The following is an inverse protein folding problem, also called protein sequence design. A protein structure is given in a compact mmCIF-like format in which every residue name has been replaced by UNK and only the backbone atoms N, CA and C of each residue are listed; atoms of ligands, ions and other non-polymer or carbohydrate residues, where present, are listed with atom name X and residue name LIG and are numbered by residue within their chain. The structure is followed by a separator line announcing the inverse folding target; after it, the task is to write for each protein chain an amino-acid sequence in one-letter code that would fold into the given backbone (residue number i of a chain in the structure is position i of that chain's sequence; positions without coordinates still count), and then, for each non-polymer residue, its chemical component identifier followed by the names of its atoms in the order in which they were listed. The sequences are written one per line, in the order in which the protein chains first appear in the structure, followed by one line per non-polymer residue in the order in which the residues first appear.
data_IF_378467616209
#
_entry.id   IF_378467616209
#
_cell.length_a   1.000
_cell.length_b   1.000
_cell.length_c   1.000
_cell.angle_alpha   90.00
_cell.angle_beta   90.00
_cell.angle_gamma   90.00
#
_symmetry.space_group_name_H-M   'P 1'
#
loop_
_entity.id
_entity.type
_entity.pdbx_description
1 polymer ?
#
# COMPACT_ATOMS: atom_id res chain seq x y z
N UNK A 1 -22.57 -50.08 -16.35
CA UNK A 1 -21.12 -49.81 -14.67
C UNK A 1 -19.85 -49.24 -15.44
N UNK A 2 -19.83 -48.06 -15.27
CA UNK A 2 -18.61 -47.46 -15.93
C UNK A 2 -17.75 -47.03 -14.13
N UNK A 3 -17.40 -48.14 -13.84
CA UNK A 3 -16.67 -47.04 -12.39
C UNK A 3 -15.64 -45.67 -12.43
N UNK A 4 -16.04 -44.67 -12.53
CA UNK A 4 -15.74 -43.56 -11.98
C UNK A 4 -14.33 -43.79 -11.19
N UNK A 5 -13.26 -43.96 -11.71
CA UNK A 5 -11.74 -44.08 -10.69
C UNK A 5 -12.02 -42.15 -10.14
N UNK A 6 -12.05 -42.27 -8.39
CA UNK A 6 -12.41 -41.59 -7.61
C UNK A 6 -10.88 -41.09 -7.23
N UNK A 7 -9.73 -40.55 -8.09
CA UNK A 7 -8.42 -40.32 -7.86
C UNK A 7 -8.27 -39.20 -9.06
N UNK A 8 -8.54 -38.14 -9.34
CA UNK A 8 -8.22 -37.24 -9.62
C UNK A 8 -9.00 -35.94 -9.20
N UNK A 9 -8.34 -35.69 -7.93
CA UNK A 9 -8.47 -34.49 -7.02
C UNK A 9 -7.41 -33.57 -7.93
N UNK A 10 -6.82 -32.68 -8.81
CA UNK A 10 -6.03 -31.75 -8.43
C UNK A 10 -5.53 -31.23 -7.10
N UNK A 11 -4.25 -31.64 -6.60
CA UNK A 11 -3.86 -30.83 -5.92
C UNK A 11 -3.59 -29.48 -6.45
N UNK A 12 -4.06 -28.85 -6.01
CA UNK A 12 -4.24 -27.33 -6.08
C UNK A 12 -3.33 -26.67 -5.51
N UNK A 13 -2.05 -26.03 -6.80
CA UNK A 13 -1.06 -25.28 -6.60
C UNK A 13 -1.17 -24.24 -5.59
N UNK A 14 -1.03 -24.16 -4.68
CA UNK A 14 -0.63 -23.63 -3.37
C UNK A 14 -0.06 -22.34 -3.92
N UNK A 15 -1.53 -21.26 -4.28
CA UNK A 15 -1.07 -20.24 -4.80
C UNK A 15 -0.58 -18.97 -3.59
N UNK A 16 0.79 -17.99 -4.02
CA UNK A 16 1.29 -17.37 -2.87
C UNK A 16 0.22 -16.16 -2.79
N UNK A 17 0.02 -15.58 -1.45
CA UNK A 17 -0.62 -14.85 -1.16
C UNK A 17 -0.05 -13.20 -1.44
N UNK A 18 -0.61 -12.16 -1.63
CA UNK A 18 0.02 -10.72 -1.43
C UNK A 18 -0.80 -9.83 -0.77
N UNK A 19 -0.84 -9.95 0.62
CA UNK A 19 -1.52 -9.17 1.24
C UNK A 19 -0.60 -7.48 1.84
N UNK A 20 -1.52 -6.76 1.26
CA UNK A 20 -1.54 -5.00 1.50
C UNK A 20 -2.11 -4.51 2.47
N UNK A 21 -1.39 -4.07 3.69
CA UNK A 21 -2.19 -2.97 4.09
C UNK A 21 -1.18 -1.42 3.96
N UNK A 22 -2.48 -0.45 3.96
CA UNK A 22 -2.16 0.75 3.56
C UNK A 22 -3.42 1.63 4.30
N UNK A 23 -2.92 3.03 3.91
CA UNK A 23 -3.91 3.88 5.17
C UNK A 23 -2.76 5.36 5.03
N UNK A 24 -3.16 6.02 6.15
CA UNK A 24 -2.45 7.36 5.83
C UNK A 24 -1.50 7.23 7.17
N UNK A 25 -0.60 7.87 7.91
CA UNK A 25 0.80 7.81 8.76
C UNK A 25 -0.24 8.56 10.09
N UNK A 26 0.33 7.26 10.99
CA UNK A 26 -0.42 6.82 12.27
C UNK A 26 -1.47 5.95 12.32
N UNK A 27 -2.21 5.69 11.54
CA UNK A 27 -3.45 4.85 11.42
C UNK A 27 -3.00 3.51 11.55
N UNK A 28 -1.93 2.73 12.52
CA UNK A 28 -1.36 1.86 12.75
C UNK A 28 -1.19 0.45 11.89
N UNK A 29 -0.52 1.08 10.40
CA UNK A 29 -0.29 -0.04 9.45
C UNK A 29 0.80 -1.20 9.66
N UNK A 30 1.79 -0.59 10.36
CA UNK A 30 2.86 -1.38 10.90
C UNK A 30 2.40 -1.85 12.36
N UNK A 31 1.98 -1.61 13.05
CA UNK A 31 1.37 -2.47 14.23
C UNK A 31 0.71 -3.91 13.48
N UNK A 32 -0.57 -3.60 12.51
CA UNK A 32 -1.18 -4.84 11.79
C UNK A 32 -0.33 -5.04 10.97
N UNK A 33 0.93 -5.00 10.60
CA UNK A 33 1.17 -5.90 9.32
C UNK A 33 2.70 -6.65 10.48
N UNK A 34 3.11 -6.35 11.30
CA UNK A 34 3.41 -6.97 12.68
C UNK A 34 2.91 -8.28 12.86
N UNK A 35 1.74 -7.77 13.77
CA UNK A 35 0.69 -8.72 14.02
C UNK A 35 0.22 -9.63 13.18
N UNK A 36 0.06 -9.51 12.10
CA UNK A 36 -0.44 -10.45 10.94
C UNK A 36 0.66 -11.44 10.35
N UNK A 37 2.27 -10.65 10.68
CA UNK A 37 3.41 -11.62 10.65
C UNK A 37 3.22 -12.45 11.33
N UNK A 38 3.15 -12.22 12.23
CA UNK A 38 3.42 -13.20 13.94
C UNK A 38 2.22 -14.58 13.69
N UNK A 39 1.06 -13.81 13.19
CA UNK A 39 -0.23 -14.89 13.30
C UNK A 39 0.11 -16.02 12.18
N UNK A 40 0.13 -15.27 11.07
CA UNK A 40 1.14 -16.48 9.91
C UNK A 40 2.17 -17.33 10.00
N UNK A 41 3.31 -16.88 10.86
CA UNK A 41 4.19 -17.61 11.11
C UNK A 41 3.64 -18.47 12.72
N UNK A 42 2.78 -18.25 13.09
CA UNK A 42 2.23 -19.41 14.07
C UNK A 42 1.45 -20.13 13.70
N UNK A 43 0.81 -19.90 12.51
CA UNK A 43 0.41 -20.98 11.55
C UNK A 43 1.35 -22.04 10.58
N UNK A 44 2.65 -21.22 10.52
CA UNK A 44 3.81 -22.29 10.09
C UNK A 44 3.61 -21.84 8.59
N UNK A 45 3.62 -20.26 8.45
CA UNK A 45 3.57 -19.24 7.10
C UNK A 45 4.97 -19.13 7.27
N UNK A 46 5.66 -18.70 6.47
CA UNK A 46 7.08 -17.67 6.46
C UNK A 46 6.90 -16.61 5.59
N UNK A 47 5.81 -15.49 5.37
CA UNK A 47 5.52 -14.23 4.64
C UNK A 47 6.83 -13.43 4.92
N UNK A 48 6.99 -12.91 3.71
CA UNK A 48 8.03 -11.78 3.76
C UNK A 48 7.14 -10.52 3.86
N UNK A 49 7.95 -9.87 5.29
CA UNK A 49 7.12 -8.74 4.71
C UNK A 49 8.36 -7.70 4.16
N UNK A 50 7.37 -6.67 3.33
CA UNK A 50 8.03 -5.77 2.36
C UNK A 50 7.46 -4.11 2.32
N UNK A 51 8.28 -3.73 2.47
CA UNK A 51 8.01 -2.01 2.73
C UNK A 51 8.17 -1.15 0.75
N UNK A 52 7.58 -1.20 0.32
CA UNK A 52 7.22 -0.25 -0.79
C UNK A 52 7.39 0.88 -1.32
N UNK A 53 7.69 1.93 -1.06
CA UNK A 53 7.08 3.58 -1.18
C UNK A 53 8.56 4.06 -2.25
N UNK A 54 8.18 4.81 -3.36
CA UNK A 54 8.95 5.45 -4.10
C UNK A 54 10.38 5.13 -4.42
N UNK A 55 10.34 3.48 -4.87
CA UNK A 55 11.59 3.37 -5.26
C UNK A 55 12.44 4.38 -6.53
N UNK A 56 12.66 5.54 -6.50
CA UNK A 56 13.31 6.32 -6.91
C UNK A 56 14.68 5.55 -7.77
N UNK A 57 14.48 5.77 -9.09
CA UNK A 57 15.85 5.67 -10.27
C UNK A 57 15.51 6.44 -10.82
N UNK A 58 14.57 6.26 -12.24
CA UNK A 58 15.02 7.35 -13.64
C UNK A 58 14.22 8.67 -12.81
N UNK A 59 13.33 8.63 -11.98
CA UNK A 59 13.09 9.80 -11.10
C UNK A 59 13.84 10.93 -10.43
N UNK A 60 15.42 10.53 -9.98
CA UNK A 60 15.98 11.42 -9.05
C UNK A 60 15.95 12.38 -9.83
N UNK A 61 17.04 12.12 -11.26
CA UNK A 61 16.65 14.03 -11.75
C UNK A 61 15.58 15.17 -12.22
N UNK A 62 14.55 14.71 -12.18
CA UNK A 62 13.31 15.17 -11.58
C UNK A 62 13.06 15.39 -10.91
N UNK A 63 13.40 14.82 -9.56
CA UNK A 63 13.39 15.46 -8.14
C UNK A 63 14.60 16.41 -8.07
N UNK A 64 15.78 16.39 -8.02
CA UNK A 64 16.74 17.06 -8.14
C UNK A 64 16.29 18.53 -8.63
N UNK A 65 15.89 18.75 -9.97
CA UNK A 65 15.04 19.66 -10.49
C UNK A 65 13.98 20.34 -9.87
N UNK A 66 13.03 19.15 -9.39
CA UNK A 66 12.60 19.82 -8.17
C UNK A 66 12.48 20.74 -7.04
N UNK A 67 13.48 19.99 -6.82
CA UNK A 67 14.42 20.39 -5.31
C UNK A 67 15.00 21.89 -5.35
N UNK A 68 15.78 22.29 -6.42
CA UNK A 68 16.65 23.58 -7.25
C UNK A 68 15.07 24.35 -7.63
N UNK A 69 14.02 24.20 -8.27
CA UNK A 69 13.39 25.04 -8.35
C UNK A 69 11.87 25.14 -7.21
N UNK A 70 12.58 24.59 -5.92
CA UNK A 70 11.93 24.89 -4.82
C UNK A 70 10.26 24.19 -4.71
N UNK A 71 9.68 23.39 -5.63
CA UNK A 71 9.14 22.51 -5.75
C UNK A 71 8.47 21.67 -4.42
N UNK A 72 10.21 20.97 -4.15
CA UNK A 72 10.30 20.35 -2.79
C UNK A 72 11.05 20.60 -1.90
N UNK A 73 10.63 20.25 -0.52
CA UNK A 73 10.92 21.16 0.50
C UNK A 73 10.69 19.96 1.64
N UNK A 74 11.72 20.38 2.39
CA UNK A 74 11.58 19.44 3.94
C UNK A 74 11.23 20.65 5.39
N UNK A 75 10.26 20.05 6.13
CA UNK A 75 9.94 20.99 7.46
C UNK A 75 10.22 20.10 8.56
N UNK A 76 11.62 20.78 9.12
CA UNK A 76 11.72 19.96 10.23
C UNK A 76 11.09 20.34 11.60
N UNK A 77 10.41 19.62 12.05
CA UNK A 77 9.60 19.88 13.40
C UNK A 77 9.92 19.45 14.55
N UNK A 78 11.41 19.43 14.30
CA UNK A 78 12.48 18.61 16.03
C UNK A 78 12.50 17.18 16.09
N UNK A 79 11.26 16.54 15.98
CA UNK A 79 11.17 15.06 15.98
C UNK A 79 11.50 14.50 14.99
N UNK A 80 10.75 15.00 13.85
CA UNK A 80 10.27 14.21 12.46
C UNK A 80 10.67 15.27 11.13
N UNK A 81 11.14 14.59 10.04
CA UNK A 81 11.47 15.55 9.00
C UNK A 81 10.39 15.23 7.91
N UNK A 82 9.20 15.79 7.88
CA UNK A 82 8.56 16.15 7.07
C UNK A 82 8.48 16.52 5.57
N UNK A 83 8.57 15.74 4.15
CA UNK A 83 8.92 15.92 3.04
C UNK A 83 7.89 16.39 1.96
N UNK A 84 7.92 17.52 1.45
CA UNK A 84 6.20 18.30 0.90
C UNK A 84 6.89 18.08 -0.39
N UNK A 85 5.69 17.85 -1.58
CA UNK A 85 6.28 18.47 -2.73
C UNK A 85 4.94 19.42 -3.60
N UNK A 86 5.27 20.18 -4.04
CA UNK A 86 4.21 21.26 -4.88
C UNK A 86 4.16 21.49 -6.31
N UNK A 87 3.41 20.00 -6.46
CA UNK A 87 4.11 20.32 -8.39
C UNK A 87 2.82 20.93 -9.32
N UNK A 88 1.81 21.68 -8.73
CA UNK A 88 0.64 22.10 -9.14
C UNK A 88 0.99 23.33 -10.78
N UNK A 89 2.08 23.57 -10.05
CA UNK A 89 2.25 24.68 -11.39
C UNK A 89 3.28 24.48 -12.21
N UNK A 90 3.90 23.19 -12.58
CA UNK A 90 4.76 22.59 -13.29
C UNK A 90 4.36 21.90 -14.07
N UNK A 91 3.96 22.36 -15.36
CA UNK A 91 4.07 21.12 -16.64
C UNK A 91 4.49 20.17 -16.74
N UNK A 92 6.07 20.35 -17.07
CA UNK A 92 7.18 19.06 -16.57
C UNK A 92 6.71 18.48 -15.73
N UNK A 93 6.82 18.12 -14.15
CA UNK A 93 6.21 17.71 -13.67
C UNK A 93 4.77 16.53 -13.59
N UNK A 94 3.52 17.84 -13.50
CA UNK A 94 2.95 17.38 -13.94
C UNK A 94 2.69 15.83 -15.32
N UNK A 95 3.30 16.50 -16.40
CA UNK A 95 2.93 15.38 -17.63
C UNK A 95 4.49 14.59 -17.57
N UNK A 96 4.94 14.86 -17.01
CA UNK A 96 6.05 13.56 -17.16
C UNK A 96 6.54 12.67 -15.83
N UNK A 97 6.69 13.22 -14.97
CA UNK A 97 6.90 12.66 -13.54
C UNK A 97 6.26 11.43 -12.91
N UNK A 98 4.30 11.33 -13.45
CA UNK A 98 3.19 10.11 -13.04
C UNK A 98 4.65 9.44 -14.07
N UNK A 99 4.51 9.38 -15.06
CA UNK A 99 5.26 8.15 -16.14
C UNK A 99 6.62 7.95 -15.59
N UNK A 100 7.38 8.83 -15.20
CA UNK A 100 8.67 8.36 -15.05
C UNK A 100 8.70 7.70 -13.40
N UNK A 101 7.60 8.20 -12.75
CA UNK A 101 7.53 7.45 -11.31
C UNK A 101 6.72 6.24 -11.87
N UNK A 102 6.20 5.94 -12.52
CA UNK A 102 5.56 4.28 -12.59
C UNK A 102 6.35 3.75 -13.46
N UNK A 103 7.19 4.04 -14.05
CA UNK A 103 8.59 3.26 -14.59
C UNK A 103 9.49 2.19 -12.73
N UNK A 104 9.70 3.51 -12.28
CA UNK A 104 10.44 2.98 -11.23
C UNK A 104 9.69 2.17 -10.35
N UNK A 105 8.39 2.30 -10.09
CA UNK A 105 7.62 1.44 -9.21
C UNK A 105 7.32 0.22 -9.90
N UNK A 106 7.13 0.31 -11.26
CA UNK A 106 6.91 -1.36 -12.09
C UNK A 106 8.47 -2.28 -11.76
N UNK A 107 9.28 -1.27 -12.40
CA UNK A 107 10.35 -2.23 -11.92
C UNK A 107 11.22 -2.37 -10.56
N UNK A 108 10.54 -2.19 -9.64
CA UNK A 108 10.67 -2.58 -8.24
C UNK A 108 9.40 -3.13 -8.20
N UNK A 109 8.26 -3.32 -8.24
CA UNK A 109 7.28 -4.14 -8.24
C UNK A 109 7.67 -5.22 -8.81
N UNK A 110 7.88 -5.19 -9.97
CA UNK A 110 8.48 -6.60 -10.78
C UNK A 110 9.62 -7.61 -10.30
N UNK A 111 10.55 -6.83 -9.43
CA UNK A 111 11.82 -7.53 -8.83
C UNK A 111 11.87 -7.83 -7.47
N UNK A 112 10.50 -7.14 -6.48
CA UNK A 112 10.02 -7.11 -4.91
C UNK A 112 9.18 -7.37 -4.52
N UNK A 113 8.09 -7.91 -5.51
CA UNK A 113 7.05 -8.19 -5.21
C UNK A 113 6.28 -9.65 -6.68
N UNK A 114 6.61 -9.47 -7.87
CA UNK A 114 6.38 -10.82 -8.82
C UNK A 114 7.11 -11.36 -8.93
N UNK A 115 8.53 -11.28 -8.42
CA UNK A 115 9.40 -12.59 -8.69
C UNK A 115 9.28 -13.49 -7.56
N UNK A 116 9.08 -13.04 -6.06
CA UNK A 116 8.98 -13.56 -5.01
C UNK A 116 8.08 -14.11 -4.88
N UNK A 117 6.48 -13.75 -5.69
CA UNK A 117 5.60 -14.34 -5.67
C UNK A 117 5.21 -15.47 -6.28
N UNK A 118 6.41 -14.97 -7.50
CA UNK A 118 6.65 -16.11 -9.15
C UNK A 118 7.05 -17.68 -8.33
N UNK A 119 8.24 -17.31 -7.39
CA UNK A 119 8.94 -18.23 -5.91
C UNK A 119 8.05 -19.20 -5.03
N UNK A 120 6.67 -18.89 -5.05
CA UNK A 120 5.92 -19.24 -4.10
C UNK A 120 6.11 -18.66 -2.59
N UNK A 121 6.14 -17.48 -2.72
CA UNK A 121 6.47 -16.19 -1.15
C UNK A 121 5.29 -15.89 -1.31
N UNK A 122 4.62 -15.86 -0.10
CA UNK A 122 3.89 -15.07 0.40
C UNK A 122 4.49 -13.66 0.77
N UNK A 123 3.85 -12.64 0.70
CA UNK A 123 3.84 -11.30 1.01
C UNK A 123 3.33 -10.42 1.56
N UNK A 124 3.20 -9.83 2.75
CA UNK A 124 2.63 -8.85 3.65
C UNK A 124 3.73 -7.47 3.21
N UNK A 125 3.11 -6.76 2.63
CA UNK A 125 3.64 -5.68 2.03
C UNK A 125 2.74 -4.29 2.79
N UNK A 126 3.54 -2.92 2.55
CA UNK A 126 3.31 -1.53 3.38
C UNK A 126 3.60 -0.87 2.26
N UNK A 127 2.77 0.31 2.33
CA UNK A 127 3.10 1.20 1.86
C UNK A 127 3.27 1.71 0.14
N UNK A 128 2.70 0.43 -0.55
CA UNK A 128 2.67 0.02 -2.27
C UNK A 128 2.11 1.82 -2.74
N UNK A 129 0.89 0.79 -4.13
CA UNK A 129 0.55 1.12 -5.41
C UNK A 129 -0.47 2.78 -4.74
N UNK A 130 -1.53 2.49 -3.59
CA UNK A 130 -2.15 3.46 -2.81
C UNK A 130 -1.42 4.42 -2.50
N UNK A 131 -0.64 4.38 -1.48
CA UNK A 131 0.01 5.53 -0.75
C UNK A 131 0.16 6.18 -1.75
N UNK A 132 1.39 5.34 -2.88
CA UNK A 132 2.09 6.24 -3.94
C UNK A 132 1.40 7.18 -4.30
N UNK A 133 -0.30 6.45 -4.82
CA UNK A 133 -1.24 7.72 -5.69
C UNK A 133 -1.53 8.45 -4.87
N UNK A 134 -1.82 8.28 -3.72
CA UNK A 134 -2.01 9.59 -2.81
C UNK A 134 -1.42 10.47 -2.11
N UNK A 135 0.04 10.20 -2.31
CA UNK A 135 0.99 11.26 -2.06
C UNK A 135 1.37 11.90 -3.42
N UNK A 136 0.99 11.42 -5.37
CA UNK A 136 1.19 11.80 -6.54
C UNK A 136 0.11 13.15 -6.09
N UNK A 137 -1.30 12.46 -5.81
CA UNK A 137 -2.93 13.18 -5.52
C UNK A 137 -2.55 14.60 -4.96
N UNK A 138 -1.66 14.55 -3.52
CA UNK A 138 -1.69 15.73 -2.80
C UNK A 138 -0.56 16.19 -3.77
N UNK A 139 0.79 16.15 -4.40
CA UNK A 139 1.82 16.74 -5.35
C UNK A 139 1.07 17.51 -6.09
N UNK A 140 0.50 17.38 -6.61
CA UNK A 140 -0.39 17.59 -7.93
C UNK A 140 -1.74 18.52 -7.42
N UNK A 141 -1.97 18.60 -6.57
CA UNK A 141 -3.51 18.96 -5.81
C UNK A 141 -4.60 18.55 -7.28
N UNK A 142 -3.82 16.91 -7.24
CA UNK A 142 -5.98 16.62 -8.34
C UNK A 142 -5.46 15.02 -7.58
N UNK A 143 -6.73 15.44 -6.97
CA UNK A 143 -7.78 14.11 -6.51
C UNK A 143 -8.05 13.15 -7.43
N UNK A 144 -8.35 13.39 -8.58
CA UNK A 144 -8.76 12.56 -9.95
C UNK A 144 -7.37 11.62 -10.18
N UNK A 145 -6.30 11.80 -9.99
CA UNK A 145 -5.15 11.10 -10.41
C UNK A 145 -5.08 9.69 -10.68
N UNK A 146 -5.77 9.32 -9.86
CA UNK A 146 -5.67 7.61 -9.75
C UNK A 146 -7.21 7.18 -10.89
N UNK A 147 -7.52 8.05 -11.62
CA UNK A 147 -8.67 7.72 -12.58
C UNK A 147 -7.61 8.16 -13.96
N UNK A 148 -7.13 9.04 -14.21
CA UNK A 148 -6.06 9.31 -15.23
C UNK A 148 -4.92 7.87 -16.01
N UNK A 149 -4.72 7.88 -16.95
CA UNK A 149 -3.92 6.73 -17.63
C UNK A 149 -2.71 6.59 -16.76
N UNK A 150 -2.15 7.28 -16.27
CA UNK A 150 -0.76 6.95 -15.40
C UNK A 150 -1.34 6.33 -14.12
N UNK A 151 -2.28 6.98 -13.35
CA UNK A 151 -3.37 5.94 -12.43
C UNK A 151 -3.47 5.00 -12.50
N UNK A 152 -4.29 4.66 -13.29
CA UNK A 152 -4.92 3.50 -13.92
C UNK A 152 -3.68 2.43 -14.26
N UNK A 153 -2.45 2.71 -14.57
CA UNK A 153 -1.85 1.63 -14.69
C UNK A 153 -0.87 1.17 -13.54
N UNK A 154 -0.67 2.41 -12.59
CA UNK A 154 0.23 2.18 -11.29
C UNK A 154 -1.01 1.06 -10.42
N UNK A 155 -2.49 1.31 -11.10
CA UNK A 155 -3.39 0.13 -10.15
C UNK A 155 -3.32 -1.38 -10.42
N UNK A 156 -2.70 -1.67 -11.85
CA UNK A 156 -2.21 -2.39 -12.52
C UNK A 156 -0.76 -3.74 -11.93
N UNK A 157 0.02 -2.71 -10.99
CA UNK A 157 1.29 -3.04 -10.60
C UNK A 157 0.42 -4.02 -9.61
N UNK A 158 -0.58 -3.87 -8.58
CA UNK A 158 -0.65 -4.79 -8.02
C UNK A 158 -1.34 -6.22 -8.45
N UNK A 159 -0.51 -7.26 -8.02
CA UNK A 159 -1.20 -8.61 -8.70
C UNK A 159 -2.41 -8.85 -8.11
N UNK A 160 -2.91 -10.08 -9.16
CA UNK A 160 -4.16 -10.34 -9.06
C UNK A 160 -4.77 -11.00 -7.85
N UNK A 161 -6.04 -11.08 -7.14
CA UNK A 161 -6.40 -11.49 -5.97
C UNK A 161 -5.66 -11.00 -4.73
N UNK A 162 -5.19 -9.58 -4.76
CA UNK A 162 -4.45 -8.93 -3.90
C UNK A 162 -5.81 -8.72 -2.55
N UNK A 163 -5.59 -9.33 -1.24
CA UNK A 163 -6.50 -8.76 -0.12
C UNK A 163 -6.03 -7.74 0.40
N UNK A 164 -6.15 -6.32 0.10
CA UNK A 164 -6.06 -4.82 0.44
C UNK A 164 -7.20 -4.56 1.79
N UNK A 165 -5.93 -4.39 2.95
CA UNK A 165 -6.48 -3.61 4.09
C UNK A 165 -6.34 -2.16 3.91
N UNK A 166 -7.12 -1.33 3.71
CA UNK A 166 -6.70 -0.27 4.22
C UNK A 166 -7.49 0.24 5.65
N UNK A 167 -6.74 1.03 6.22
CA UNK A 167 -7.14 1.53 7.63
C UNK A 167 -7.15 2.50 7.71
N UNK A 168 -8.32 3.07 8.04
CA UNK A 168 -8.40 4.76 8.40
C UNK A 168 -8.91 5.03 9.94
N UNK A 169 -8.12 6.48 9.59
CA UNK A 169 -8.55 6.97 11.53
C UNK A 169 -9.04 8.37 11.24
N UNK A 170 -9.41 9.05 12.08
CA UNK A 170 -9.55 10.29 12.53
C UNK A 170 -8.37 11.17 12.36
N UNK A 171 -8.19 12.74 11.87
CA UNK A 171 -6.86 13.02 12.35
C UNK A 171 -6.93 13.63 13.45
N UNK A 172 -7.30 13.88 14.33
CA UNK A 172 -7.37 14.09 15.55
C UNK A 172 -6.85 12.99 16.32
N UNK A 173 -7.56 11.68 16.49
CA UNK A 173 -6.78 10.66 17.09
C UNK A 173 -5.85 10.40 16.89
N UNK A 174 -5.44 10.50 15.25
CA UNK A 174 -4.03 10.14 14.64
C UNK A 174 -3.04 11.14 15.42
N UNK A 175 -3.26 12.28 15.81
CA UNK A 175 -2.22 13.36 16.13
C UNK A 175 -2.04 13.63 17.41
N UNK A 176 -3.03 12.48 18.20
CA UNK A 176 -3.10 12.41 19.85
C UNK A 176 -2.10 11.04 20.29
N UNK A 177 -2.35 10.23 19.54
CA UNK A 177 -1.48 9.09 19.28
C UNK A 177 -0.08 8.86 18.49
N UNK A 178 0.39 9.95 17.81
CA UNK A 178 1.84 10.30 17.24
C UNK A 178 1.48 12.14 17.29
N UNK A 179 2.66 12.72 18.32
CA UNK A 179 3.06 13.63 18.29
C UNK A 179 3.75 14.47 17.47
N UNK A 180 4.80 13.61 16.11
CA UNK A 180 5.00 13.74 14.80
C UNK A 180 4.54 14.24 13.80
N UNK A 181 3.27 13.47 14.42
CA UNK A 181 1.74 14.20 12.97
C UNK A 181 1.19 15.52 13.31
N UNK A 182 1.09 16.08 14.61
CA UNK A 182 0.69 17.24 14.91
C UNK A 182 1.31 18.32 14.00
N UNK A 183 1.76 18.22 13.74
CA UNK A 183 2.46 19.65 12.71
C UNK A 183 2.46 18.84 11.17
N UNK A 184 2.08 18.03 10.82
CA UNK A 184 1.68 17.61 9.36
C UNK A 184 0.60 18.07 8.89
N UNK A 185 0.41 19.23 7.88
CA UNK A 185 -0.12 19.99 7.27
C UNK A 185 -0.98 19.75 5.97
N UNK A 186 -0.75 18.12 6.20
CA UNK A 186 -1.30 17.67 4.61
C UNK A 186 -2.14 15.78 5.20
N UNK A 187 -2.30 16.44 6.83
CA UNK A 187 -2.91 15.13 6.99
C UNK A 187 -3.60 14.85 6.95
N UNK A 188 -5.31 16.25 6.97
CA UNK A 188 -6.49 15.91 6.18
C UNK A 188 -6.37 15.35 4.70
N UNK A 189 -5.91 16.20 4.20
CA UNK A 189 -5.85 16.08 2.81
C UNK A 189 -5.33 14.62 2.26
N UNK A 190 -4.62 14.10 3.44
CA UNK A 190 -3.77 12.93 3.20
C UNK A 190 -5.05 11.79 3.24
N UNK A 191 -6.24 11.88 4.09
CA UNK A 191 -7.08 11.48 4.76
C UNK A 191 -8.30 11.07 3.93
N UNK A 192 -8.67 12.22 3.62
CA UNK A 192 -9.33 12.79 2.36
C UNK A 192 -9.18 12.37 0.73
N UNK A 193 -7.82 11.73 0.48
CA UNK A 193 -7.34 11.27 -0.56
C UNK A 193 -7.27 9.69 -0.55
N UNK A 194 -7.30 9.36 0.90
CA UNK A 194 -7.47 7.84 0.64
C UNK A 194 -8.63 7.17 0.79
N UNK A 195 -9.74 8.68 1.27
CA UNK A 195 -11.15 7.58 1.58
C UNK A 195 -12.02 7.87 0.39
N UNK A 196 -11.58 8.60 -0.72
CA UNK A 196 -11.89 8.96 -2.00
C UNK A 196 -11.71 7.89 -3.17
N UNK A 197 -9.86 7.31 -2.92
CA UNK A 197 -9.64 6.51 -3.20
C UNK A 197 -10.31 4.80 -3.36
N UNK A 198 -10.60 5.03 -1.88
CA UNK A 198 -11.20 3.93 -1.31
C UNK A 198 -12.69 3.76 -1.89
N UNK A 199 -13.33 4.51 -1.88
CA UNK A 199 -14.98 4.79 -2.11
C UNK A 199 -14.62 4.71 -4.30
N UNK A 200 -13.58 4.70 -4.58
CA UNK A 200 -13.88 4.99 -6.30
C UNK A 200 -13.56 3.08 -6.46
N UNK A 201 -12.75 2.73 -5.79
CA UNK A 201 -12.45 1.81 -6.18
C UNK A 201 -13.37 0.44 -4.93
N UNK A 202 -14.10 1.10 -4.41
CA UNK A 202 -15.34 -0.11 -3.73
C UNK A 202 -14.08 -1.07 -2.63
N UNK A 203 -12.93 -0.57 -1.83
CA UNK A 203 -12.19 -0.77 -0.88
C UNK A 203 -12.94 -0.55 0.19
N UNK A 204 -12.89 -1.70 0.99
CA UNK A 204 -13.17 -2.11 2.12
C UNK A 204 -12.09 -1.30 3.18
N UNK A 205 -12.66 -0.01 4.30
CA UNK A 205 -12.08 0.79 5.25
C UNK A 205 -12.34 0.12 6.34
N UNK A 206 -11.14 0.02 7.03
CA UNK A 206 -11.03 -0.92 8.51
C UNK A 206 -10.88 0.07 9.35
N UNK A 207 -12.16 0.83 10.33
CA UNK A 207 -11.78 1.82 11.49
C UNK A 207 -10.89 1.85 12.37
N UNK A 208 -9.87 2.10 12.31
CA UNK A 208 -8.88 1.55 13.62
C UNK A 208 -9.03 2.58 15.18
N UNK A 209 -10.33 2.74 14.95
CA UNK A 209 -10.59 3.39 16.37
C UNK A 209 -11.09 1.89 17.67
N UNK A 210 -11.30 0.83 17.34
CA UNK A 210 -10.43 -0.61 18.03
C UNK A 210 -9.44 -0.83 18.72
N UNK A 211 -9.40 -1.51 20.08
CA UNK A 211 -8.20 -2.56 20.37
C UNK A 211 -7.86 -2.90 19.17
N UNK A 212 -6.26 -2.54 19.27
CA UNK A 212 -5.29 -3.23 18.35
C UNK A 212 -5.31 -5.01 17.70
N UNK A 213 -5.92 -5.52 18.72
CA UNK A 213 -6.56 -7.37 18.97
C UNK A 213 -7.14 -7.77 18.18
N UNK A 214 -8.38 -6.67 18.59
CA UNK A 214 -9.72 -6.95 17.91
C UNK A 214 -9.41 -7.00 16.16
N UNK A 215 -8.85 -5.97 15.48
CA UNK A 215 -8.98 -5.38 14.35
C UNK A 215 -7.77 -6.21 13.86
N UNK A 216 -6.98 -6.37 14.64
CA UNK A 216 -5.91 -7.59 14.04
C UNK A 216 -6.95 -9.53 13.83
N UNK A 217 -8.01 -9.34 14.79
CA UNK A 217 -8.56 -10.42 14.99
C UNK A 217 -9.57 -10.58 13.76
N UNK A 218 -9.87 -9.50 12.97
CA UNK A 218 -11.02 -9.30 11.59
C UNK A 218 -9.97 -9.09 10.50
N UNK A 219 -8.92 -8.93 10.40
CA UNK A 219 -8.20 -9.09 9.27
C UNK A 219 -7.53 -10.76 9.57
N UNK A 220 -7.73 -11.13 10.04
CA UNK A 220 -7.28 -12.50 10.39
C UNK A 220 -8.08 -13.31 10.16
N UNK A 221 -9.57 -13.05 10.32
CA UNK A 221 -10.29 -13.43 9.68
C UNK A 221 -11.03 -13.37 8.47
N UNK A 222 -9.96 -12.71 8.16
CA UNK A 222 -10.81 -12.04 6.29
C UNK A 222 -9.76 -12.78 5.76
N UNK A 223 -8.35 -13.33 6.00
CA UNK A 223 -7.00 -14.18 5.38
C UNK A 223 -7.11 -15.06 5.31
N UNK A 224 -7.16 -15.46 7.04
CA UNK A 224 -7.08 -16.40 7.79
C UNK A 224 -8.11 -17.59 6.89
N UNK A 225 -9.47 -17.62 6.52
CA UNK A 225 -10.21 -18.74 5.65
C UNK A 225 -9.68 -18.75 4.64
N UNK A 226 -8.96 -17.89 3.51
CA UNK A 226 -8.12 -18.44 2.80
C UNK A 226 -6.70 -19.30 3.21
N UNK A 227 -6.38 -19.44 4.17
CA UNK A 227 -5.21 -19.58 4.60
C UNK A 227 -5.15 -21.00 5.79
N UNK A 228 -6.59 -21.28 5.67
CA UNK A 228 -6.83 -22.68 6.32
C UNK A 228 -7.50 -23.39 5.45
N UNK A 229 -7.94 -23.45 4.91
CA UNK A 229 -8.63 -23.79 3.53
C UNK A 229 -7.28 -24.24 2.11
N UNK A 230 -6.35 -23.58 2.45
CA UNK A 230 -4.77 -23.81 1.45
C UNK A 230 -4.41 -24.71 2.04
N UNK A 231 -4.29 -24.97 3.74
CA UNK A 231 -3.19 -26.17 4.32
C UNK A 231 -3.87 -27.40 3.86
N UNK A 232 -5.56 -27.70 3.98
CA UNK A 232 -6.40 -29.02 3.68
C UNK A 232 -6.44 -29.67 2.54
N UNK A 233 -5.84 -28.93 1.43
CA UNK A 233 -5.44 -29.35 0.36
C UNK A 233 -3.99 -30.09 -0.12
#
# INVERSE_FOLDING_TARGET
MVTINSNDVAVGEKRPLFIYITGCDGTGKSTQAELLLQQLEAVGATPRHLWLRFPFLFSLPLLAYARWRGMSWYEDTGSVRHGYWDFRDSLLMRWVFPWVLLLDASLAALRKVYLPLWRGEDIVCERFVLDMLVDMALAFDDESLHQQLPGRLYQRLLPNETQIILLDLDAPTIRERRADMVFDRRLDARLSAFRRIAADYDLLMLSNTLPVADIGSDIWKRIGTDYEWRKST
#
